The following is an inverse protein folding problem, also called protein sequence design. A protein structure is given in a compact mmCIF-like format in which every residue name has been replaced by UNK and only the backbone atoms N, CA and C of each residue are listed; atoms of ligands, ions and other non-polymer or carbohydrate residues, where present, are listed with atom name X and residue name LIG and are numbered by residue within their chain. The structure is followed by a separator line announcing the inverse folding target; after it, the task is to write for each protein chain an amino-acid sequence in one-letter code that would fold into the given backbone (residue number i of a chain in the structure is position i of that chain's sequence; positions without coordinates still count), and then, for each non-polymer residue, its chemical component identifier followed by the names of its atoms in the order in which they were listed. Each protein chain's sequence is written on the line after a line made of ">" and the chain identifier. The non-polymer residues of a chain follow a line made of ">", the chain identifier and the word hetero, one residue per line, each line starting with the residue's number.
data_IF_008664611748
#
_entry.id   IF_008664611748
#
_cell.length_a   1.000
_cell.length_b   1.000
_cell.length_c   1.000
_cell.angle_alpha   90.00
_cell.angle_beta   90.00
_cell.angle_gamma   90.00
#
_symmetry.space_group_name_H-M   'P 1'
#
loop_
_entity.id
_entity.type
_entity.pdbx_description
1 polymer ?
2 non-polymer ?
3 non-polymer ?
4 water ?
#
# COMPACT_ATOMS: atom_id res chain seq x y z
N UNK A 18 13.60 -17.25 -37.89
CA UNK A 18 13.05 -16.17 -37.01
C UNK A 18 13.76 -16.15 -35.66
N UNK A 19 14.04 -14.93 -35.17
CA UNK A 19 14.74 -14.74 -33.91
C UNK A 19 13.77 -14.50 -32.76
N UNK A 20 13.88 -15.31 -31.71
CA UNK A 20 13.02 -15.20 -30.54
C UNK A 20 13.56 -14.13 -29.58
N UNK A 21 12.67 -13.24 -29.14
CA UNK A 21 13.02 -12.19 -28.18
C UNK A 21 11.99 -12.09 -27.06
N UNK A 22 12.47 -11.83 -25.85
CA UNK A 22 11.60 -11.65 -24.69
C UNK A 22 11.53 -10.18 -24.31
N UNK A 23 10.30 -9.66 -24.21
CA UNK A 23 10.07 -8.26 -23.88
C UNK A 23 9.56 -8.09 -22.46
N UNK A 24 10.14 -7.12 -21.75
CA UNK A 24 9.74 -6.81 -20.38
C UNK A 24 9.35 -5.33 -20.24
N UNK A 25 8.18 -5.11 -19.67
CA UNK A 25 7.72 -3.76 -19.37
C UNK A 25 7.43 -3.63 -17.87
N UNK A 26 8.23 -2.81 -17.18
CA UNK A 26 8.11 -2.60 -15.74
C UNK A 26 8.26 -1.14 -15.35
N UNK A 27 7.32 -0.64 -14.55
CA UNK A 27 7.31 0.76 -14.14
C UNK A 27 6.53 0.95 -12.83
N UNK A 28 6.97 1.91 -12.00
CA UNK A 28 6.18 2.33 -10.84
C UNK A 28 4.81 2.90 -11.24
N UNK A 29 4.66 3.20 -12.53
CA UNK A 29 3.40 3.68 -13.10
C UNK A 29 2.35 2.58 -13.21
N UNK A 30 2.80 1.34 -13.43
CA UNK A 30 1.90 0.20 -13.49
C UNK A 30 1.54 -0.26 -12.08
N UNK A 31 0.78 0.58 -11.39
CA UNK A 31 0.49 0.36 -9.98
C UNK A 31 -0.99 0.51 -9.65
N UNK A 32 -1.41 -0.21 -8.62
CA UNK A 32 -2.71 0.03 -8.00
C UNK A 32 -2.59 0.03 -6.48
N UNK A 33 -2.87 1.19 -5.89
CA UNK A 33 -2.80 1.36 -4.44
C UNK A 33 -4.14 0.99 -3.83
N UNK A 34 -4.16 -0.14 -3.13
CA UNK A 34 -5.42 -0.75 -2.70
C UNK A 34 -5.42 -1.20 -1.24
N UNK A 35 -6.63 -1.31 -0.68
CA UNK A 35 -6.83 -1.92 0.61
C UNK A 35 -7.30 -3.36 0.43
N UNK A 36 -6.95 -4.22 1.39
CA UNK A 36 -7.40 -5.62 1.37
C UNK A 36 -7.11 -6.30 2.70
N UNK A 37 -7.62 -7.52 2.86
CA UNK A 37 -7.15 -8.45 3.89
C UNK A 37 -7.33 -9.88 3.44
N UNK A 38 -6.37 -10.74 3.79
CA UNK A 38 -6.45 -12.16 3.50
C UNK A 38 -7.38 -12.84 4.49
N UNK A 39 -8.26 -13.68 3.97
CA UNK A 39 -9.11 -14.53 4.79
C UNK A 39 -9.25 -15.90 4.15
N UNK A 40 -8.91 -16.93 4.91
CA UNK A 40 -9.20 -18.32 4.53
C UNK A 40 -9.59 -19.13 5.76
N UNK A 41 -9.75 -20.45 5.59
CA UNK A 41 -10.20 -21.33 6.68
C UNK A 41 -9.25 -21.29 7.88
N UNK A 42 -9.77 -20.78 9.00
CA UNK A 42 -9.03 -20.71 10.26
C UNK A 42 -8.10 -19.53 10.42
N UNK A 43 -8.08 -18.63 9.43
CA UNK A 43 -7.19 -17.47 9.46
C UNK A 43 -7.83 -16.21 8.88
N UNK A 44 -7.64 -15.10 9.60
CA UNK A 44 -8.06 -13.78 9.14
C UNK A 44 -7.09 -12.72 9.64
N UNK A 45 -6.68 -11.83 8.75
CA UNK A 45 -5.82 -10.71 9.12
C UNK A 45 -6.58 -9.39 9.13
N UNK A 46 -6.00 -8.38 9.78
CA UNK A 46 -6.61 -7.06 9.87
C UNK A 46 -6.54 -6.31 8.54
N UNK A 47 -7.46 -5.36 8.36
CA UNK A 47 -7.48 -4.51 7.18
C UNK A 47 -6.21 -3.68 7.07
N UNK A 48 -5.60 -3.72 5.88
CA UNK A 48 -4.43 -2.92 5.57
C UNK A 48 -4.42 -2.64 4.07
N UNK A 49 -3.26 -2.24 3.53
CA UNK A 49 -3.15 -1.91 2.12
C UNK A 49 -1.74 -2.06 1.58
N UNK A 50 -1.62 -1.92 0.26
CA UNK A 50 -0.34 -2.05 -0.44
C UNK A 50 -0.28 -1.16 -1.67
N UNK A 51 0.95 -0.79 -2.05
CA UNK A 51 1.23 -0.28 -3.39
C UNK A 51 1.57 -1.47 -4.27
N UNK A 52 0.56 -2.01 -4.95
CA UNK A 52 0.77 -3.14 -5.85
C UNK A 52 1.44 -2.67 -7.13
N UNK A 53 2.28 -3.53 -7.71
CA UNK A 53 2.98 -3.20 -8.94
C UNK A 53 2.96 -4.38 -9.92
N UNK A 54 2.71 -4.08 -11.19
CA UNK A 54 2.59 -5.10 -12.23
C UNK A 54 3.67 -4.94 -13.30
N UNK A 55 4.37 -6.04 -13.59
CA UNK A 55 5.26 -6.09 -14.75
C UNK A 55 4.81 -7.19 -15.72
N UNK A 56 4.96 -6.92 -17.01
CA UNK A 56 4.53 -7.85 -18.04
C UNK A 56 5.71 -8.36 -18.87
N UNK A 57 5.76 -9.68 -19.06
CA UNK A 57 6.77 -10.33 -19.89
C UNK A 57 6.12 -11.12 -21.03
N UNK A 58 6.69 -10.97 -22.23
CA UNK A 58 6.18 -11.60 -23.45
C UNK A 58 7.31 -12.26 -24.22
N UNK A 59 7.01 -13.38 -24.88
CA UNK A 59 7.95 -14.04 -25.79
C UNK A 59 7.34 -14.17 -27.18
N UNK A 60 8.15 -13.88 -28.20
CA UNK A 60 7.72 -13.99 -29.59
C UNK A 60 8.87 -13.76 -30.56
N UNK A 61 8.56 -13.77 -31.84
CA UNK A 61 9.56 -13.50 -32.88
C UNK A 61 9.58 -12.02 -33.23
N UNK A 62 10.78 -11.52 -33.54
CA UNK A 62 10.95 -10.15 -34.00
C UNK A 62 10.34 -10.02 -35.40
N UNK A 63 9.36 -9.13 -35.53
CA UNK A 63 8.64 -8.94 -36.78
C UNK A 63 9.41 -8.06 -37.76
N UNK A 64 8.89 -7.94 -38.98
CA UNK A 64 9.53 -7.15 -40.04
C UNK A 64 9.65 -5.66 -39.77
N UNK A 65 8.97 -5.19 -38.73
CA UNK A 65 9.03 -3.79 -38.32
C UNK A 65 10.09 -3.54 -37.23
N UNK A 66 10.77 -4.61 -36.80
CA UNK A 66 11.80 -4.53 -35.78
C UNK A 66 11.33 -4.82 -34.37
N UNK A 67 10.02 -4.84 -34.18
CA UNK A 67 9.43 -5.13 -32.88
C UNK A 67 8.88 -6.54 -32.81
N UNK A 68 8.90 -7.12 -31.61
CA UNK A 68 8.06 -8.28 -31.32
C UNK A 68 6.63 -7.74 -31.21
N UNK A 69 6.51 -6.70 -30.38
CA UNK A 69 5.28 -5.92 -30.21
C UNK A 69 5.66 -4.56 -29.62
N UNK A 70 4.98 -3.50 -30.06
CA UNK A 70 5.29 -2.14 -29.64
C UNK A 70 5.11 -1.95 -28.12
N UNK A 71 6.15 -1.42 -27.47
CA UNK A 71 6.13 -1.18 -26.02
C UNK A 71 5.00 -0.24 -25.59
N UNK A 72 4.71 0.76 -26.43
CA UNK A 72 3.67 1.75 -26.15
C UNK A 72 2.28 1.12 -25.98
N UNK A 73 2.00 0.10 -26.79
CA UNK A 73 0.74 -0.66 -26.68
C UNK A 73 0.71 -1.42 -25.36
N UNK A 74 1.82 -2.09 -25.03
CA UNK A 74 1.94 -2.83 -23.77
C UNK A 74 1.81 -1.91 -22.55
N UNK A 75 2.46 -0.75 -22.60
CA UNK A 75 2.40 0.24 -21.54
C UNK A 75 0.99 0.80 -21.33
N UNK A 76 0.25 0.95 -22.42
CA UNK A 76 -1.10 1.51 -22.39
C UNK A 76 -2.12 0.58 -21.75
N UNK A 77 -2.05 -0.71 -22.08
CA UNK A 77 -3.01 -1.70 -21.62
C UNK A 77 -2.80 -2.09 -20.15
N UNK A 78 -1.53 -2.14 -19.73
CA UNK A 78 -1.20 -2.45 -18.33
C UNK A 78 -1.68 -1.32 -17.42
N UNK A 79 -1.53 -0.08 -17.89
CA UNK A 79 -2.02 1.10 -17.18
C UNK A 79 -3.53 1.06 -16.99
N UNK A 80 -4.25 0.62 -18.02
CA UNK A 80 -5.71 0.54 -18.00
C UNK A 80 -6.24 -0.48 -17.00
N UNK A 81 -5.60 -1.65 -16.95
CA UNK A 81 -5.98 -2.72 -16.02
C UNK A 81 -5.72 -2.30 -14.57
N UNK A 82 -4.55 -1.69 -14.34
CA UNK A 82 -4.17 -1.19 -13.02
C UNK A 82 -5.13 -0.10 -12.52
N UNK A 83 -5.53 0.78 -13.43
CA UNK A 83 -6.43 1.90 -13.12
C UNK A 83 -7.78 1.45 -12.58
N UNK A 84 -8.30 0.35 -13.13
CA UNK A 84 -9.58 -0.23 -12.69
C UNK A 84 -9.53 -0.71 -11.24
N UNK A 85 -8.37 -1.19 -10.81
CA UNK A 85 -8.16 -1.67 -9.45
C UNK A 85 -7.81 -0.54 -8.49
N UNK A 86 -6.99 0.40 -8.98
CA UNK A 86 -6.42 1.49 -8.19
C UNK A 86 -7.43 2.25 -7.32
N UNK A 87 -7.00 2.57 -6.10
CA UNK A 87 -7.79 3.36 -5.14
C UNK A 87 -9.10 2.69 -4.70
N UNK A 88 -9.05 1.39 -4.45
CA UNK A 88 -10.22 0.64 -4.00
C UNK A 88 -9.85 -0.40 -2.95
N UNK A 89 -10.86 -0.88 -2.22
CA UNK A 89 -10.72 -2.10 -1.42
C UNK A 89 -10.94 -3.28 -2.35
N UNK A 90 -10.00 -4.21 -2.37
CA UNK A 90 -10.11 -5.42 -3.18
C UNK A 90 -11.04 -6.43 -2.50
N UNK A 91 -12.21 -6.61 -3.08
CA UNK A 91 -13.21 -7.52 -2.53
C UNK A 91 -13.28 -8.82 -3.34
N UNK A 92 -12.89 -9.95 -2.71
CA UNK A 92 -12.95 -11.27 -3.36
C UNK A 92 -14.39 -11.79 -3.41
N UNK A 93 -14.92 -11.95 -4.62
CA UNK A 93 -16.30 -12.38 -4.85
C UNK A 93 -16.58 -13.82 -4.40
N UNK A 94 -15.62 -14.71 -4.64
CA UNK A 94 -15.85 -16.15 -4.45
C UNK A 94 -15.26 -16.71 -3.16
N UNK A 95 -15.08 -15.85 -2.16
CA UNK A 95 -14.54 -16.26 -0.88
C UNK A 95 -15.51 -17.19 -0.14
N UNK A 96 -14.98 -18.30 0.37
CA UNK A 96 -15.77 -19.29 1.10
C UNK A 96 -15.85 -19.00 2.60
N UNK A 97 -15.15 -17.95 3.05
CA UNK A 97 -15.09 -17.60 4.46
C UNK A 97 -15.62 -16.20 4.77
N UNK A 98 -16.05 -15.49 3.72
CA UNK A 98 -16.63 -14.15 3.89
C UNK A 98 -18.10 -14.12 3.52
N UNK A 99 -18.90 -13.54 4.41
CA UNK A 99 -20.31 -13.27 4.15
C UNK A 99 -20.44 -11.85 3.62
N UNK A 100 -20.69 -11.73 2.32
CA UNK A 100 -20.79 -10.42 1.67
C UNK A 100 -22.26 -10.05 1.46
N UNK A 101 -22.70 -9.05 2.22
CA UNK A 101 -24.08 -8.59 2.17
C UNK A 101 -24.17 -7.22 1.51
N UNK A 102 -25.22 -7.01 0.73
CA UNK A 102 -25.51 -5.70 0.16
C UNK A 102 -26.49 -4.95 1.06
N UNK A 103 -25.99 -3.91 1.73
CA UNK A 103 -26.81 -3.10 2.62
C UNK A 103 -26.82 -1.67 2.09
N UNK A 104 -27.98 -1.26 1.60
CA UNK A 104 -28.15 0.04 0.92
C UNK A 104 -27.12 0.24 -0.19
N UNK A 105 -26.23 1.23 -0.02
CA UNK A 105 -25.18 1.49 -1.00
C UNK A 105 -23.81 1.00 -0.50
N UNK A 106 -23.84 0.06 0.43
CA UNK A 106 -22.63 -0.49 1.03
C UNK A 106 -22.51 -2.01 0.85
N UNK A 107 -21.27 -2.49 0.90
CA UNK A 107 -21.00 -3.90 1.08
C UNK A 107 -20.69 -4.16 2.55
N UNK A 108 -21.44 -5.06 3.17
CA UNK A 108 -21.19 -5.49 4.54
C UNK A 108 -20.51 -6.85 4.51
N UNK A 109 -19.33 -6.93 5.12
CA UNK A 109 -18.55 -8.17 5.13
C UNK A 109 -18.46 -8.74 6.54
N UNK A 110 -18.99 -9.94 6.71
CA UNK A 110 -18.92 -10.65 7.99
C UNK A 110 -17.97 -11.85 7.86
N UNK A 111 -17.01 -11.92 8.79
CA UNK A 111 -15.99 -12.96 8.77
C UNK A 111 -16.38 -14.14 9.66
N UNK A 112 -15.56 -15.20 9.63
CA UNK A 112 -15.78 -16.40 10.44
C UNK A 112 -15.76 -16.12 11.94
N UNK A 113 -14.88 -15.21 12.34
CA UNK A 113 -14.74 -14.83 13.76
C UNK A 113 -15.77 -13.76 14.17
N UNK A 114 -16.76 -13.55 13.29
CA UNK A 114 -17.87 -12.62 13.51
C UNK A 114 -17.51 -11.12 13.47
N UNK A 115 -16.29 -10.81 13.05
CA UNK A 115 -15.87 -9.41 12.83
C UNK A 115 -16.60 -8.85 11.60
N UNK A 116 -16.99 -7.58 11.70
CA UNK A 116 -17.82 -6.94 10.68
C UNK A 116 -17.14 -5.74 10.02
N UNK A 117 -17.21 -5.69 8.70
CA UNK A 117 -16.73 -4.54 7.93
C UNK A 117 -17.89 -3.97 7.11
N UNK A 118 -17.84 -2.67 6.85
CA UNK A 118 -18.81 -2.03 5.96
C UNK A 118 -18.15 -0.93 5.16
N UNK A 119 -18.15 -1.08 3.83
CA UNK A 119 -17.61 -0.07 2.92
C UNK A 119 -18.67 0.32 1.91
N UNK A 120 -18.64 1.59 1.45
CA UNK A 120 -19.46 1.96 0.30
C UNK A 120 -19.11 1.10 -0.90
N UNK A 121 -20.10 0.73 -1.71
CA UNK A 121 -19.89 -0.11 -2.88
C UNK A 121 -18.88 0.48 -3.87
N UNK A 122 -18.92 1.81 -4.03
CA UNK A 122 -18.05 2.51 -4.97
C UNK A 122 -16.57 2.50 -4.53
N UNK A 123 -16.35 2.23 -3.24
CA UNK A 123 -15.00 2.11 -2.68
C UNK A 123 -14.40 0.74 -2.93
N UNK A 124 -15.25 -0.21 -3.31
CA UNK A 124 -14.83 -1.60 -3.51
C UNK A 124 -14.75 -1.94 -5.00
N UNK A 125 -13.80 -2.81 -5.33
CA UNK A 125 -13.75 -3.42 -6.64
C UNK A 125 -13.99 -4.92 -6.49
N UNK A 126 -15.08 -5.39 -7.07
CA UNK A 126 -15.46 -6.80 -7.00
C UNK A 126 -14.69 -7.61 -8.04
N UNK A 127 -13.80 -8.48 -7.55
CA UNK A 127 -12.93 -9.27 -8.40
C UNK A 127 -13.28 -10.75 -8.25
N UNK A 128 -13.48 -11.46 -9.39
CA UNK A 128 -13.82 -12.88 -9.40
C UNK A 128 -12.70 -13.80 -8.89
N UNK A 129 -12.37 -13.65 -7.60
CA UNK A 129 -11.33 -14.45 -6.94
C UNK A 129 -11.79 -14.91 -5.56
N UNK A 130 -11.12 -15.93 -5.02
CA UNK A 130 -11.46 -16.47 -3.71
C UNK A 130 -10.71 -15.77 -2.57
N UNK A 131 -9.47 -15.38 -2.85
CA UNK A 131 -8.64 -14.66 -1.88
C UNK A 131 -7.92 -13.51 -2.57
N UNK A 132 -7.79 -12.39 -1.87
CA UNK A 132 -7.07 -11.24 -2.39
C UNK A 132 -5.55 -11.42 -2.23
N UNK A 133 -5.07 -12.61 -2.55
CA UNK A 133 -3.64 -12.93 -2.49
C UNK A 133 -2.95 -12.44 -3.76
N UNK A 134 -1.63 -12.25 -3.67
CA UNK A 134 -0.83 -11.79 -4.81
C UNK A 134 -0.92 -12.78 -5.98
N UNK A 135 -0.96 -14.08 -5.64
CA UNK A 135 -1.11 -15.14 -6.62
C UNK A 135 -2.41 -15.04 -7.43
N UNK A 136 -3.53 -14.87 -6.73
CA UNK A 136 -4.85 -14.82 -7.37
C UNK A 136 -5.13 -13.51 -8.10
N UNK A 137 -4.66 -12.40 -7.53
CA UNK A 137 -4.73 -11.10 -8.21
C UNK A 137 -3.90 -11.14 -9.49
N UNK A 138 -2.76 -11.82 -9.44
CA UNK A 138 -1.91 -12.05 -10.61
C UNK A 138 -2.62 -12.76 -11.75
N UNK A 139 -3.30 -13.85 -11.43
CA UNK A 139 -4.08 -14.62 -12.41
C UNK A 139 -5.18 -13.78 -13.04
N UNK A 140 -5.88 -13.00 -12.22
CA UNK A 140 -6.94 -12.11 -12.70
C UNK A 140 -6.41 -11.08 -13.69
N UNK A 141 -5.28 -10.46 -13.36
CA UNK A 141 -4.65 -9.44 -14.21
C UNK A 141 -4.17 -10.05 -15.53
N UNK A 142 -3.57 -11.23 -15.46
CA UNK A 142 -3.14 -11.96 -16.66
C UNK A 142 -4.31 -12.21 -17.61
N UNK A 143 -5.43 -12.67 -17.07
CA UNK A 143 -6.66 -12.89 -17.84
C UNK A 143 -7.21 -11.59 -18.44
N UNK A 144 -7.17 -10.52 -17.66
CA UNK A 144 -7.67 -9.22 -18.10
C UNK A 144 -6.77 -8.57 -19.16
N UNK A 145 -5.46 -8.73 -19.01
CA UNK A 145 -4.49 -8.16 -19.93
C UNK A 145 -4.53 -8.78 -21.33
N UNK A 146 -4.72 -10.10 -21.37
CA UNK A 146 -4.83 -10.84 -22.64
C UNK A 146 -6.06 -10.40 -23.42
N UNK A 147 -7.17 -10.17 -22.71
CA UNK A 147 -8.40 -9.68 -23.33
C UNK A 147 -8.29 -8.20 -23.71
N UNK A 148 -7.51 -7.44 -22.96
CA UNK A 148 -7.31 -6.01 -23.21
C UNK A 148 -6.41 -5.76 -24.42
N UNK A 149 -5.33 -6.53 -24.53
CA UNK A 149 -4.43 -6.46 -25.69
C UNK A 149 -5.05 -7.18 -26.89
N UNK A 150 -5.91 -8.15 -26.60
CA UNK A 150 -6.64 -8.95 -27.61
C UNK A 150 -5.82 -10.16 -28.06
N UNK A 151 -6.36 -11.35 -27.84
CA UNK A 151 -5.67 -12.61 -28.12
C UNK A 151 -5.22 -12.77 -29.60
N UNK A 152 -6.14 -12.60 -30.57
CA UNK A 152 -5.73 -12.73 -31.97
C UNK A 152 -4.76 -11.64 -32.45
N UNK A 153 -4.72 -10.51 -31.74
CA UNK A 153 -3.74 -9.47 -32.03
C UNK A 153 -2.33 -9.89 -31.61
N UNK A 154 -2.25 -10.63 -30.50
CA UNK A 154 -0.99 -11.17 -30.00
C UNK A 154 -0.44 -12.25 -30.94
N UNK A 155 -1.34 -13.05 -31.51
CA UNK A 155 -0.96 -14.12 -32.44
C UNK A 155 -0.45 -13.60 -33.78
N UNK A 156 -0.94 -12.43 -34.20
CA UNK A 156 -0.46 -11.78 -35.42
C UNK A 156 0.96 -11.23 -35.24
N UNK A 157 1.32 -10.94 -34.00
CA UNK A 157 2.66 -10.49 -33.65
C UNK A 157 3.57 -11.66 -33.25
N UNK A 158 3.06 -12.88 -33.43
CA UNK A 158 3.75 -14.15 -33.14
C UNK A 158 4.08 -14.39 -31.66
N UNK A 159 3.34 -13.70 -30.78
CA UNK A 159 3.50 -13.88 -29.33
C UNK A 159 2.88 -15.22 -28.92
N UNK A 160 3.67 -16.05 -28.24
CA UNK A 160 3.21 -17.37 -27.80
C UNK A 160 3.30 -17.59 -26.29
N UNK A 161 3.69 -16.54 -25.56
CA UNK A 161 3.89 -16.61 -24.12
C UNK A 161 3.61 -15.26 -23.47
N UNK A 162 2.73 -15.28 -22.47
CA UNK A 162 2.40 -14.09 -21.67
C UNK A 162 2.65 -14.38 -20.20
N UNK A 163 3.26 -13.43 -19.51
CA UNK A 163 3.62 -13.60 -18.10
C UNK A 163 3.49 -12.29 -17.33
N UNK A 164 2.73 -12.32 -16.24
CA UNK A 164 2.62 -11.15 -15.37
C UNK A 164 3.23 -11.41 -13.99
N UNK A 165 3.94 -10.41 -13.48
CA UNK A 165 4.47 -10.42 -12.12
C UNK A 165 3.78 -9.32 -11.32
N UNK A 166 3.13 -9.71 -10.24
CA UNK A 166 2.49 -8.76 -9.33
C UNK A 166 3.24 -8.76 -8.01
N UNK A 167 3.60 -7.57 -7.54
CA UNK A 167 4.25 -7.41 -6.25
C UNK A 167 3.32 -6.76 -5.24
N UNK A 168 3.19 -7.40 -4.08
CA UNK A 168 2.44 -6.85 -2.96
C UNK A 168 3.31 -5.78 -2.30
N UNK A 169 4.61 -6.05 -2.26
CA UNK A 169 5.61 -5.12 -1.76
C UNK A 169 6.89 -5.33 -2.58
N UNK A 170 7.85 -4.39 -2.51
CA UNK A 170 9.14 -4.60 -3.19
C UNK A 170 9.85 -5.91 -2.79
N UNK A 171 9.36 -6.55 -1.73
CA UNK A 171 9.96 -7.78 -1.22
C UNK A 171 9.21 -9.06 -1.61
N UNK A 172 7.90 -8.94 -1.82
CA UNK A 172 7.04 -10.10 -2.08
C UNK A 172 6.40 -10.05 -3.47
N UNK A 173 6.77 -11.01 -4.31
CA UNK A 173 6.29 -11.07 -5.70
C UNK A 173 5.68 -12.41 -6.06
N UNK A 174 4.64 -12.39 -6.90
CA UNK A 174 4.05 -13.60 -7.47
C UNK A 174 3.99 -13.48 -9.00
N UNK A 175 4.35 -14.56 -9.68
CA UNK A 175 4.43 -14.59 -11.13
C UNK A 175 3.63 -15.75 -11.72
N UNK A 176 2.74 -15.41 -12.65
CA UNK A 176 1.93 -16.40 -13.36
C UNK A 176 2.07 -16.21 -14.87
N UNK A 177 1.84 -17.28 -15.63
CA UNK A 177 2.00 -17.24 -17.08
C UNK A 177 0.94 -18.05 -17.84
N UNK A 178 0.85 -17.79 -19.14
CA UNK A 178 0.02 -18.59 -20.04
C UNK A 178 0.70 -18.75 -21.39
N UNK A 179 0.73 -20.00 -21.88
CA UNK A 179 1.23 -20.28 -23.22
C UNK A 179 0.12 -20.08 -24.25
N UNK A 180 0.33 -19.11 -25.13
CA UNK A 180 -0.66 -18.78 -26.17
C UNK A 180 -0.09 -19.00 -27.57
N UNK B 18 35.56 19.33 16.83
CA UNK B 18 34.62 18.20 16.59
C UNK B 18 34.13 18.18 15.15
N UNK B 19 34.05 16.98 14.57
CA UNK B 19 33.63 16.80 13.18
C UNK B 19 32.16 16.45 13.08
N UNK B 20 31.40 17.24 12.31
CA UNK B 20 29.97 17.02 12.12
C UNK B 20 29.73 15.96 11.03
N UNK B 21 28.87 15.00 11.36
CA UNK B 21 28.49 13.96 10.40
C UNK B 21 26.97 13.74 10.38
N UNK B 22 26.44 13.48 9.19
CA UNK B 22 25.02 13.21 9.01
C UNK B 22 24.79 11.73 8.75
N UNK B 23 23.93 11.11 9.56
CA UNK B 23 23.64 9.69 9.46
C UNK B 23 22.27 9.43 8.85
N UNK B 24 22.22 8.47 7.92
CA UNK B 24 20.97 8.10 7.26
C UNK B 24 20.71 6.59 7.39
N UNK B 25 19.52 6.26 7.86
CA UNK B 25 19.04 4.87 7.92
C UNK B 25 17.78 4.69 7.07
N UNK B 26 17.91 3.91 6.00
CA UNK B 26 16.79 3.66 5.09
C UNK B 26 16.72 2.19 4.68
N UNK B 27 15.54 1.62 4.79
CA UNK B 27 15.33 0.20 4.48
C UNK B 27 13.87 -0.09 4.14
N UNK B 28 13.63 -1.04 3.21
CA UNK B 28 12.28 -1.56 2.97
C UNK B 28 11.68 -2.21 4.22
N UNK B 29 12.53 -2.46 5.22
CA UNK B 29 12.12 -3.04 6.50
C UNK B 29 11.39 -2.00 7.35
N UNK B 30 11.78 -0.73 7.23
CA UNK B 30 11.13 0.35 7.96
C UNK B 30 9.83 0.74 7.26
N UNK B 31 8.86 -0.17 7.33
CA UNK B 31 7.63 -0.03 6.57
C UNK B 31 6.38 -0.30 7.41
N UNK B 32 5.28 0.35 7.03
CA UNK B 32 3.96 0.00 7.54
C UNK B 32 2.95 -0.03 6.40
N UNK B 33 2.42 -1.22 6.16
CA UNK B 33 1.44 -1.44 5.11
C UNK B 33 0.04 -1.19 5.66
N UNK B 34 -0.56 -0.08 5.24
CA UNK B 34 -1.79 0.41 5.86
C UNK B 34 -2.88 0.82 4.88
N UNK B 35 -4.12 0.83 5.37
CA UNK B 35 -5.25 1.38 4.65
C UNK B 35 -5.54 2.79 5.16
N UNK B 36 -6.06 3.64 4.29
CA UNK B 36 -6.43 5.02 4.65
C UNK B 36 -7.26 5.67 3.54
N UNK B 37 -7.81 6.84 3.86
CA UNK B 37 -8.31 7.76 2.84
C UNK B 37 -8.22 9.21 3.33
N UNK B 38 -7.87 10.11 2.41
CA UNK B 38 -7.81 11.54 2.72
C UNK B 38 -9.22 12.12 2.73
N UNK B 39 -9.51 12.91 3.76
CA UNK B 39 -10.75 13.66 3.83
C UNK B 39 -10.47 15.03 4.42
N UNK B 40 -10.86 16.07 3.68
CA UNK B 40 -10.88 17.44 4.18
C UNK B 40 -12.11 18.19 3.66
N UNK B 41 -12.19 19.49 3.94
CA UNK B 41 -13.35 20.30 3.54
C UNK B 41 -13.57 20.30 2.02
N UNK B 42 -14.69 19.70 1.61
CA UNK B 42 -15.09 19.66 0.20
C UNK B 42 -14.49 18.53 -0.62
N UNK B 43 -13.69 17.68 0.02
CA UNK B 43 -13.03 16.58 -0.68
C UNK B 43 -12.95 15.29 0.14
N UNK B 44 -13.27 14.18 -0.51
CA UNK B 44 -13.14 12.85 0.07
C UNK B 44 -12.76 11.85 -1.02
N UNK B 45 -11.76 11.01 -0.73
CA UNK B 45 -11.37 9.96 -1.65
C UNK B 45 -11.80 8.58 -1.14
N UNK B 46 -11.78 7.60 -2.04
CA UNK B 46 -12.17 6.24 -1.71
C UNK B 46 -11.11 5.53 -0.88
N UNK B 47 -11.53 4.53 -0.11
CA UNK B 47 -10.63 3.71 0.70
C UNK B 47 -9.61 2.99 -0.17
N UNK B 48 -8.35 3.11 0.20
CA UNK B 48 -7.26 2.41 -0.46
C UNK B 48 -6.14 2.16 0.55
N UNK B 49 -4.94 1.87 0.06
CA UNK B 49 -3.81 1.59 0.94
C UNK B 49 -2.46 1.86 0.31
N UNK B 50 -1.41 1.78 1.12
CA UNK B 50 -0.05 2.02 0.68
C UNK B 50 0.96 1.18 1.45
N UNK B 51 2.10 0.90 0.81
CA UNK B 51 3.29 0.45 1.51
C UNK B 51 4.08 1.69 1.90
N UNK B 52 3.85 2.18 3.12
CA UNK B 52 4.56 3.36 3.62
C UNK B 52 5.98 2.97 4.00
N UNK B 53 6.92 3.90 3.82
CA UNK B 53 8.31 3.67 4.17
C UNK B 53 8.93 4.87 4.88
N UNK B 54 9.70 4.59 5.92
CA UNK B 54 10.29 5.64 6.77
C UNK B 54 11.81 5.60 6.71
N UNK B 55 12.43 6.74 6.45
CA UNK B 55 13.88 6.89 6.60
C UNK B 55 14.19 7.98 7.62
N UNK B 56 15.24 7.75 8.41
CA UNK B 56 15.64 8.68 9.46
C UNK B 56 17.00 9.30 9.18
N UNK B 57 17.08 10.62 9.33
CA UNK B 57 18.31 11.37 9.14
C UNK B 57 18.63 12.17 10.40
N UNK B 58 19.88 12.09 10.84
CA UNK B 58 20.31 12.87 12.01
C UNK B 58 21.69 13.49 11.84
N UNK B 59 21.91 14.61 12.54
CA UNK B 59 23.16 15.34 12.50
C UNK B 59 23.74 15.48 13.90
N UNK B 60 25.05 15.27 14.01
CA UNK B 60 25.75 15.41 15.28
C UNK B 60 27.25 15.29 15.10
N UNK B 61 27.98 15.32 16.21
CA UNK B 61 29.43 15.15 16.19
C UNK B 61 29.81 13.68 16.36
N UNK B 62 30.89 13.29 15.69
CA UNK B 62 31.44 11.94 15.84
C UNK B 62 32.05 11.82 17.24
N UNK B 63 31.53 10.87 18.02
CA UNK B 63 31.96 10.67 19.40
C UNK B 63 33.26 9.87 19.48
N UNK B 64 33.79 9.74 20.70
CA UNK B 64 35.06 9.05 20.94
C UNK B 64 35.05 7.56 20.61
N UNK B 65 33.87 7.00 20.39
CA UNK B 65 33.73 5.60 20.01
C UNK B 65 33.66 5.40 18.49
N UNK B 66 33.73 6.50 17.74
CA UNK B 66 33.72 6.46 16.28
C UNK B 66 32.35 6.68 15.66
N UNK B 67 31.31 6.58 16.48
CA UNK B 67 29.94 6.78 16.03
C UNK B 67 29.42 8.15 16.42
N UNK B 68 28.52 8.71 15.60
CA UNK B 68 27.66 9.79 16.05
C UNK B 68 26.63 9.14 16.97
N UNK B 69 26.02 8.07 16.47
CA UNK B 69 25.12 7.21 17.21
C UNK B 69 25.05 5.85 16.49
N UNK B 70 24.98 4.76 17.26
CA UNK B 70 24.97 3.40 16.70
C UNK B 70 23.76 3.17 15.78
N UNK B 71 24.04 2.70 14.56
CA UNK B 71 23.00 2.42 13.57
C UNK B 71 21.98 1.38 14.06
N UNK B 72 22.46 0.39 14.81
CA UNK B 72 21.61 -0.68 15.34
C UNK B 72 20.50 -0.16 16.25
N UNK B 73 20.81 0.86 17.05
CA UNK B 73 19.83 1.52 17.91
C UNK B 73 18.78 2.24 17.04
N UNK B 74 19.26 2.97 16.03
CA UNK B 74 18.38 3.68 15.10
C UNK B 74 17.47 2.73 14.34
N UNK B 75 18.03 1.61 13.86
CA UNK B 75 17.28 0.60 13.14
C UNK B 75 16.22 -0.07 13.99
N UNK B 76 16.51 -0.25 15.27
CA UNK B 76 15.61 -0.91 16.23
C UNK B 76 14.37 -0.07 16.54
N UNK B 77 14.58 1.23 16.77
CA UNK B 77 13.50 2.12 17.18
C UNK B 77 12.56 2.48 16.02
N UNK B 78 13.11 2.62 14.81
CA UNK B 78 12.31 2.91 13.62
C UNK B 78 11.40 1.72 13.31
N UNK B 79 11.94 0.51 13.50
CA UNK B 79 11.16 -0.72 13.30
C UNK B 79 10.00 -0.81 14.29
N UNK B 80 10.22 -0.37 15.53
CA UNK B 80 9.20 -0.41 16.58
C UNK B 80 8.03 0.55 16.30
N UNK B 81 8.36 1.75 15.84
CA UNK B 81 7.34 2.76 15.52
C UNK B 81 6.50 2.32 14.31
N UNK B 82 7.17 1.79 13.29
CA UNK B 82 6.50 1.28 12.10
C UNK B 82 5.58 0.10 12.41
N UNK B 83 6.02 -0.78 13.30
CA UNK B 83 5.27 -1.97 13.70
C UNK B 83 3.92 -1.63 14.32
N UNK B 84 3.87 -0.56 15.11
CA UNK B 84 2.64 -0.09 15.75
C UNK B 84 1.58 0.34 14.74
N UNK B 85 2.04 0.90 13.61
CA UNK B 85 1.15 1.34 12.54
C UNK B 85 0.79 0.21 11.58
N UNK B 86 1.78 -0.65 11.30
CA UNK B 86 1.67 -1.73 10.31
C UNK B 86 0.41 -2.57 10.42
N UNK B 87 -0.17 -2.90 9.26
CA UNK B 87 -1.35 -3.77 9.14
C UNK B 87 -2.61 -3.22 9.82
N UNK B 88 -2.85 -1.92 9.65
CA UNK B 88 -4.04 -1.27 10.21
C UNK B 88 -4.63 -0.24 9.25
N UNK B 89 -5.88 0.13 9.48
CA UNK B 89 -6.45 1.33 8.88
C UNK B 89 -6.01 2.52 9.71
N UNK B 90 -5.43 3.53 9.07
CA UNK B 90 -4.99 4.74 9.75
C UNK B 90 -6.18 5.67 9.98
N UNK B 91 -6.58 5.79 11.24
CA UNK B 91 -7.73 6.60 11.63
C UNK B 91 -7.30 7.92 12.27
N UNK B 92 -7.57 9.06 11.59
CA UNK B 92 -7.23 10.37 12.13
C UNK B 92 -8.21 10.79 13.21
N UNK B 93 -7.71 10.95 14.43
CA UNK B 93 -8.53 11.29 15.60
C UNK B 93 -9.14 12.69 15.55
N UNK B 94 -8.37 13.66 15.05
CA UNK B 94 -8.77 15.07 15.13
C UNK B 94 -9.35 15.64 13.83
N UNK B 95 -9.88 14.75 12.98
CA UNK B 95 -10.49 15.17 11.72
C UNK B 95 -11.74 16.00 11.94
N UNK B 96 -11.83 17.12 11.23
CA UNK B 96 -12.96 18.04 11.34
C UNK B 96 -14.09 17.69 10.35
N UNK B 97 -13.86 16.69 9.52
CA UNK B 97 -14.83 16.30 8.49
C UNK B 97 -15.31 14.84 8.62
N UNK B 98 -14.81 14.15 9.63
CA UNK B 98 -15.22 12.77 9.88
C UNK B 98 -15.96 12.64 11.21
N UNK B 99 -17.12 11.97 11.16
CA UNK B 99 -17.87 11.62 12.35
C UNK B 99 -17.47 10.20 12.77
N UNK B 100 -16.68 10.10 13.83
CA UNK B 100 -16.19 8.82 14.32
C UNK B 100 -17.01 8.34 15.51
N UNK B 101 -17.80 7.30 15.28
CA UNK B 101 -18.69 6.73 16.29
C UNK B 101 -18.16 5.38 16.77
N UNK B 102 -18.29 5.11 18.07
CA UNK B 102 -17.98 3.80 18.63
C UNK B 102 -19.25 2.96 18.68
N UNK B 103 -19.31 1.94 17.84
CA UNK B 103 -20.46 1.04 17.78
C UNK B 103 -19.98 -0.36 18.12
N UNK B 104 -20.40 -0.85 19.29
CA UNK B 104 -19.93 -2.12 19.84
C UNK B 104 -18.40 -2.22 19.84
N UNK B 105 -17.84 -3.13 19.05
CA UNK B 105 -16.39 -3.29 18.96
C UNK B 105 -15.85 -2.73 17.64
N UNK B 106 -16.62 -1.82 17.04
CA UNK B 106 -16.27 -1.20 15.77
C UNK B 106 -16.16 0.32 15.86
N UNK B 107 -15.38 0.89 14.94
CA UNK B 107 -15.43 2.32 14.67
C UNK B 107 -16.30 2.54 13.44
N UNK B 108 -17.31 3.38 13.59
CA UNK B 108 -18.17 3.77 12.48
C UNK B 108 -17.80 5.19 12.05
N UNK B 109 -17.45 5.34 10.78
CA UNK B 109 -17.01 6.62 10.24
C UNK B 109 -18.01 7.15 9.22
N UNK B 110 -18.58 8.32 9.51
CA UNK B 110 -19.50 8.99 8.61
C UNK B 110 -18.85 10.25 8.05
N UNK B 111 -18.86 10.35 6.72
CA UNK B 111 -18.23 11.47 6.01
C UNK B 111 -19.23 12.60 5.73
N UNK B 112 -18.73 13.71 5.20
CA UNK B 112 -19.55 14.87 4.85
C UNK B 112 -20.60 14.54 3.79
N UNK B 113 -20.22 13.69 2.83
CA UNK B 113 -21.12 13.27 1.75
C UNK B 113 -22.05 12.12 2.18
N UNK B 114 -22.09 11.86 3.49
CA UNK B 114 -22.94 10.83 4.11
C UNK B 114 -22.54 9.38 3.84
N UNK B 115 -21.38 9.18 3.24
CA UNK B 115 -20.84 7.83 3.05
C UNK B 115 -20.42 7.24 4.39
N UNK B 116 -20.66 5.95 4.57
CA UNK B 116 -20.44 5.27 5.86
C UNK B 116 -19.41 4.15 5.77
N UNK B 117 -18.50 4.13 6.74
CA UNK B 117 -17.52 3.06 6.88
C UNK B 117 -17.67 2.43 8.26
N UNK B 118 -17.36 1.14 8.36
CA UNK B 118 -17.33 0.46 9.65
C UNK B 118 -16.22 -0.57 9.69
N UNK B 119 -15.28 -0.38 10.62
CA UNK B 119 -14.17 -1.31 10.81
C UNK B 119 -14.13 -1.76 12.27
N UNK B 120 -13.69 -3.01 12.53
CA UNK B 120 -13.39 -3.40 13.91
C UNK B 120 -12.33 -2.47 14.50
N UNK B 121 -12.46 -2.16 15.79
CA UNK B 121 -11.53 -1.25 16.47
C UNK B 121 -10.08 -1.74 16.41
N UNK B 122 -9.88 -3.05 16.49
CA UNK B 122 -8.54 -3.66 16.47
C UNK B 122 -7.87 -3.56 15.11
N UNK B 123 -8.67 -3.34 14.07
CA UNK B 123 -8.16 -3.12 12.71
C UNK B 123 -7.67 -1.70 12.50
N UNK B 124 -8.06 -0.81 13.41
CA UNK B 124 -7.71 0.60 13.30
C UNK B 124 -6.61 1.00 14.25
N UNK B 125 -5.77 1.94 13.82
CA UNK B 125 -4.82 2.60 14.71
C UNK B 125 -5.21 4.08 14.82
N UNK B 126 -5.58 4.48 16.04
CA UNK B 126 -5.98 5.86 16.31
C UNK B 126 -4.77 6.76 16.49
N UNK B 127 -4.58 7.66 15.53
CA UNK B 127 -3.41 8.54 15.51
C UNK B 127 -3.88 9.99 15.72
N UNK B 128 -3.24 10.71 16.66
CA UNK B 128 -3.57 12.11 16.96
C UNK B 128 -3.24 13.08 15.82
N UNK B 129 -3.94 12.93 14.69
CA UNK B 129 -3.75 13.77 13.50
C UNK B 129 -5.11 14.17 12.91
N UNK B 130 -5.11 15.21 12.08
CA UNK B 130 -6.33 15.69 11.44
C UNK B 130 -6.59 15.00 10.10
N UNK B 131 -5.52 14.71 9.37
CA UNK B 131 -5.59 14.04 8.08
C UNK B 131 -4.52 12.96 8.00
N UNK B 132 -4.86 11.83 7.39
CA UNK B 132 -3.89 10.75 7.19
C UNK B 132 -2.99 11.04 5.98
N UNK B 133 -2.51 12.27 5.89
CA UNK B 133 -1.59 12.68 4.83
C UNK B 133 -0.16 12.28 5.19
N UNK B 134 0.68 12.18 4.17
CA UNK B 134 2.09 11.82 4.35
C UNK B 134 2.80 12.84 5.25
N UNK B 135 2.44 14.12 5.10
CA UNK B 135 2.98 15.21 5.91
C UNK B 135 2.68 15.03 7.40
N UNK B 136 1.41 14.77 7.72
CA UNK B 136 0.97 14.64 9.11
C UNK B 136 1.40 13.33 9.78
N UNK B 137 1.40 12.24 9.01
CA UNK B 137 1.94 10.95 9.48
C UNK B 137 3.43 11.10 9.77
N UNK B 138 4.13 11.86 8.92
CA UNK B 138 5.54 12.18 9.12
C UNK B 138 5.82 12.88 10.45
N UNK B 139 5.04 13.91 10.74
CA UNK B 139 5.15 14.64 12.02
C UNK B 139 4.93 13.75 13.23
N UNK B 140 3.91 12.90 13.14
CA UNK B 140 3.59 11.94 14.20
C UNK B 140 4.75 10.99 14.48
N UNK B 141 5.32 10.44 13.41
CA UNK B 141 6.45 9.50 13.52
C UNK B 141 7.69 10.18 14.09
N UNK B 142 7.97 11.41 13.64
CA UNK B 142 9.07 12.20 14.18
C UNK B 142 8.95 12.39 15.69
N UNK B 143 7.76 12.75 16.14
CA UNK B 143 7.46 12.91 17.57
C UNK B 143 7.61 11.60 18.34
N UNK B 144 7.16 10.50 17.75
CA UNK B 144 7.22 9.17 18.37
C UNK B 144 8.65 8.63 18.43
N UNK B 145 9.42 8.87 17.38
CA UNK B 145 10.81 8.40 17.30
C UNK B 145 11.74 9.07 18.30
N UNK B 146 11.54 10.37 18.51
CA UNK B 146 12.33 11.14 19.48
C UNK B 146 12.09 10.63 20.90
N UNK B 147 10.84 10.31 21.21
CA UNK B 147 10.47 9.73 22.51
C UNK B 147 10.94 8.29 22.66
N UNK B 148 10.99 7.57 21.54
CA UNK B 148 11.40 6.16 21.53
C UNK B 148 12.92 6.02 21.70
N UNK B 149 13.68 6.87 21.02
CA UNK B 149 15.14 6.90 21.15
C UNK B 149 15.53 7.60 22.45
N UNK B 150 14.66 8.50 22.92
CA UNK B 150 14.84 9.27 24.16
C UNK B 150 15.64 10.56 23.90
N UNK B 151 15.02 11.70 24.19
CA UNK B 151 15.62 13.01 23.92
C UNK B 151 16.98 13.25 24.62
N UNK B 152 17.06 13.04 25.96
CA UNK B 152 18.35 13.25 26.63
C UNK B 152 19.43 12.25 26.21
N UNK B 153 19.04 11.10 25.66
CA UNK B 153 20.00 10.14 25.12
C UNK B 153 20.62 10.65 23.82
N UNK B 154 19.82 11.36 23.03
CA UNK B 154 20.28 11.97 21.79
C UNK B 154 21.26 13.12 22.06
N UNK B 155 21.00 13.87 23.13
CA UNK B 155 21.86 14.99 23.53
C UNK B 155 23.22 14.55 24.07
N UNK B 156 23.27 13.36 24.68
CA UNK B 156 24.54 12.78 25.15
C UNK B 156 25.41 12.34 23.97
N UNK B 157 24.77 12.04 22.85
CA UNK B 157 25.47 11.67 21.62
C UNK B 157 25.72 12.90 20.73
N UNK B 158 25.42 14.07 21.27
CA UNK B 158 25.60 15.38 20.59
C UNK B 158 24.72 15.60 19.35
N UNK B 159 23.63 14.84 19.26
CA UNK B 159 22.68 14.98 18.16
C UNK B 159 21.85 16.26 18.36
N UNK B 160 21.85 17.12 17.35
CA UNK B 160 21.12 18.39 17.41
C UNK B 160 20.07 18.57 16.31
N UNK B 161 19.89 17.53 15.50
CA UNK B 161 18.98 17.57 14.35
C UNK B 161 18.40 16.19 14.08
N UNK B 162 17.07 16.11 14.03
CA UNK B 162 16.36 14.88 13.67
C UNK B 162 15.43 15.14 12.50
N UNK B 163 15.42 14.21 11.55
CA UNK B 163 14.65 14.36 10.32
C UNK B 163 14.09 13.03 9.85
N UNK B 164 12.77 12.98 9.64
CA UNK B 164 12.15 11.76 9.09
C UNK B 164 11.54 12.02 7.71
N UNK B 165 11.74 11.07 6.81
CA UNK B 165 11.11 11.07 5.50
C UNK B 165 10.15 9.90 5.41
N UNK B 166 8.87 10.21 5.16
CA UNK B 166 7.85 9.19 4.96
C UNK B 166 7.42 9.19 3.51
N UNK B 167 7.41 8.02 2.90
CA UNK B 167 6.93 7.88 1.52
C UNK B 167 5.60 7.13 1.48
N UNK B 168 4.63 7.72 0.80
CA UNK B 168 3.34 7.09 0.55
C UNK B 168 3.53 6.06 -0.57
N UNK B 169 4.38 6.42 -1.52
CA UNK B 169 4.77 5.56 -2.63
C UNK B 169 6.22 5.88 -2.99
N UNK B 170 6.90 5.01 -3.76
CA UNK B 170 8.26 5.33 -4.22
C UNK B 170 8.36 6.67 -4.96
N UNK B 171 7.22 7.24 -5.31
CA UNK B 171 7.16 8.50 -6.07
C UNK B 171 6.84 9.73 -5.21
N UNK B 172 6.11 9.52 -4.13
CA UNK B 172 5.63 10.64 -3.29
C UNK B 172 6.19 10.58 -1.87
N UNK B 173 6.99 11.59 -1.53
CA UNK B 173 7.67 11.64 -0.22
C UNK B 173 7.40 12.96 0.51
N UNK B 174 7.31 12.87 1.84
CA UNK B 174 7.23 14.06 2.69
C UNK B 174 8.29 13.99 3.79
N UNK B 175 8.96 15.12 4.02
CA UNK B 175 10.07 15.19 4.97
C UNK B 175 9.85 16.30 5.99
N UNK B 176 9.94 15.93 7.27
CA UNK B 176 9.85 16.89 8.38
C UNK B 176 11.06 16.76 9.31
N UNK B 177 11.37 17.83 10.04
CA UNK B 177 12.53 17.85 10.91
C UNK B 177 12.30 18.60 12.23
N UNK B 178 13.20 18.38 13.18
CA UNK B 178 13.21 19.13 14.44
C UNK B 178 14.65 19.38 14.88
N UNK B 179 14.93 20.64 15.23
CA UNK B 179 16.22 21.02 15.79
C UNK B 179 16.22 20.76 17.29
N UNK B 180 17.08 19.84 17.73
CA UNK B 180 17.18 19.46 19.13
C UNK B 180 18.57 19.77 19.70
X LIG C 1 -1.40 -7.69 2.44
X LIG D 1 1.85 -15.13 1.10
X LIG D 1 2.19 -16.41 -0.80
X LIG D 1 1.68 -15.34 -0.22
X LIG D 1 0.94 -14.41 -0.98
X LIG D 1 0.40 -13.27 -0.35
X LIG D 1 -0.24 -12.45 -1.01
X LIG D 1 0.62 -13.09 1.02
X LIG D 1 1.35 -14.05 1.73
X LIG D 1 1.56 -13.89 3.04
X LIG D 1 1.07 -12.84 3.68
X LIG D 1 0.34 -11.87 2.98
X LIG D 1 0.12 -12.02 1.67
X LIG D 1 -0.24 -10.64 3.74
X LIG D 1 -1.32 -10.07 3.00
X LIG D 1 0.82 -9.55 4.00
X LIG D 1 1.69 -9.40 2.87
X LIG D 1 1.63 -9.85 5.28
X LIG E 1 30.71 -3.36 9.55
X LIG F 1 26.84 2.97 13.71
X LIG F 1 27.23 5.25 13.75
X LIG F 1 27.51 4.06 13.26
X LIG F 1 28.49 3.92 12.26
X LIG F 1 28.77 2.65 11.74
X LIG F 1 29.63 2.51 10.87
X LIG F 1 28.06 1.55 12.24
X LIG F 1 27.10 1.74 13.23
X LIG F 1 26.40 0.69 13.70
X LIG F 1 26.63 -0.53 13.24
X LIG F 1 27.60 -0.73 12.25
X LIG F 1 28.29 0.31 11.77
X LIG F 1 27.88 -2.14 11.70
X LIG F 1 26.66 -2.74 11.23
X LIG F 1 28.58 -3.02 12.75
X LIG F 1 29.56 -3.83 12.10
X LIG F 1 27.58 -3.88 13.55
#
# INVERSE_FOLDING_TARGET
>A
MAHHHHHHMNPHPVEPRDQIAELLVESPLFSFNCAHFIAFKGFRETLHGHNYNVSLRLRGNIQGDGYVIDFSILKEKVRKVCKQLDHHFILPMYSDVLNIQEVNDNFKITCEDNSEYSFPKRDCVQIPIKHSSTEEIGLYILNQLIEEIDLPFLKTRSVNYMEVTVSESPSQKATVHRNI
>B
MAHHHHHHMNPHPVEPRDQIAELLVESPLFSFNCAHFIAFKGFRETLHGHNYNVSLRLRGNIQGDGYVIDFSILKEKVRKVCKQLDHHFILPMYSDVLNIQEVNDNFKITCEDNSEYSFPKRDCVQIPIKHSSTEEIGLYILNQLIEEIDLPFLKTRSVNYMEVTVSESPSQKATVHRNI
>C hetero
1 ZN ZN
>D hetero
1 BIO N1 N2 C2 N3 C4 O4 C4A C8A N8 C7 C6 N5 C9 O9 C10 O10 C11
>E hetero
1 ZN ZN
>F hetero
1 BIO N1 N2 C2 N3 C4 O4 C4A C8A N8 C7 C6 N5 C9 O9 C10 O10 C11
#
